data_IF_114157688733
#
_entry.id   IF_114157688733
#
_cell.length_a   1.000
_cell.length_b   1.000
_cell.length_c   1.000
_cell.angle_alpha   90.00
_cell.angle_beta   90.00
_cell.angle_gamma   90.00
#
_symmetry.space_group_name_H-M   'P 1'
#
loop_
_entity.id
_entity.type
_entity.pdbx_description
1 polymer ?
#
# COMPACT_ATOMS: atom_id res chain seq x y z
N UNK A 1 -2.25 -6.24 -15.92
CA UNK A 1 -0.92 -5.02 -16.06
C UNK A 1 -0.72 -5.16 -15.80
N UNK A 2 0.76 -5.09 -16.52
CA UNK A 2 2.32 -5.08 -15.30
C UNK A 2 3.09 -4.05 -14.79
N UNK A 3 4.07 -4.70 -13.68
CA UNK A 3 4.49 -3.56 -13.00
C UNK A 3 5.02 -2.03 -13.18
N UNK A 4 5.21 -2.13 -14.72
CA UNK A 4 6.14 -0.99 -15.46
C UNK A 4 4.57 0.03 -15.78
N UNK A 5 3.20 -0.53 -15.81
CA UNK A 5 2.38 0.43 -16.10
C UNK A 5 1.71 1.18 -14.68
N UNK A 6 1.79 -0.03 -13.57
CA UNK A 6 1.57 0.46 -11.88
C UNK A 6 2.18 1.80 -11.72
N UNK A 7 4.02 1.06 -11.96
CA UNK A 7 4.93 2.44 -11.74
C UNK A 7 4.78 3.51 -12.40
N UNK A 8 4.05 3.75 -13.79
CA UNK A 8 3.93 4.87 -14.60
C UNK A 8 3.06 5.53 -14.13
N UNK A 9 1.79 4.88 -13.39
CA UNK A 9 0.59 5.60 -13.44
C UNK A 9 0.75 5.81 -11.63
N UNK A 10 1.41 5.29 -11.17
CA UNK A 10 2.01 6.04 -9.45
C UNK A 10 3.12 7.11 -10.11
N UNK A 11 3.66 7.52 -10.76
CA UNK A 11 4.60 8.63 -11.20
C UNK A 11 3.68 9.58 -11.96
N UNK A 12 2.43 9.27 -12.36
CA UNK A 12 1.80 10.57 -12.69
C UNK A 12 0.93 11.07 -11.84
N UNK A 13 0.27 10.06 -11.27
CA UNK A 13 -0.45 10.38 -9.79
C UNK A 13 0.21 11.95 -8.96
N UNK A 14 1.74 11.31 -8.62
CA UNK A 14 2.50 12.55 -7.98
C UNK A 14 2.53 13.54 -8.75
N UNK A 15 3.03 13.66 -10.12
CA UNK A 15 3.19 14.50 -10.95
C UNK A 15 1.68 16.01 -11.03
N UNK A 16 0.46 15.09 -10.14
CA UNK A 16 -1.13 15.84 -10.66
C UNK A 16 -1.29 16.17 -9.25
N UNK A 17 -0.73 15.53 -7.88
CA UNK A 17 -1.51 15.62 -6.78
C UNK A 17 -0.32 16.22 -5.60
N UNK A 18 0.43 17.36 -6.43
CA UNK A 18 1.00 17.82 -5.06
C UNK A 18 1.22 18.00 -3.97
N UNK A 19 2.40 17.50 -2.74
CA UNK A 19 2.33 17.95 -1.33
C UNK A 19 1.51 17.04 -0.66
N UNK A 20 0.05 16.60 -0.85
CA UNK A 20 -0.85 16.31 0.14
C UNK A 20 -0.32 14.16 -0.49
N UNK A 21 0.04 14.10 1.40
CA UNK A 21 -0.18 12.47 1.77
C UNK A 21 0.65 11.69 1.46
N UNK A 22 0.70 11.64 -0.13
CA UNK A 22 0.82 9.83 -0.58
C UNK A 22 -0.46 9.25 -1.00
N UNK A 23 -0.16 8.41 -1.76
CA UNK A 23 -1.76 7.70 -2.12
C UNK A 23 -1.40 6.08 -2.16
N UNK A 24 -2.66 5.37 -2.70
CA UNK A 24 -2.64 4.05 -3.05
C UNK A 24 -3.36 4.25 -4.13
N UNK A 25 -2.96 3.11 -5.07
CA UNK A 25 -4.03 2.85 -6.25
C UNK A 25 -4.11 1.27 -6.18
N UNK A 26 -4.72 0.77 -6.42
CA UNK A 26 -5.22 -1.16 -6.99
C UNK A 26 -6.10 -1.02 -7.83
N UNK A 27 -5.91 -2.15 -8.77
CA UNK A 27 -6.83 -3.06 -9.46
C UNK A 27 -7.03 -4.16 -9.12
N UNK A 28 -8.46 -4.47 -9.00
CA UNK A 28 -9.62 -5.79 -8.63
C UNK A 28 -9.98 -6.03 -9.75
N UNK A 29 -9.60 -7.80 -9.73
CA UNK A 29 -9.84 -8.83 -10.27
C UNK A 29 -11.85 -8.43 -10.60
N UNK A 30 -12.30 -8.10 -10.00
CA UNK A 30 -14.26 -7.75 -10.31
C UNK A 30 -14.43 -6.60 -10.64
N UNK A 31 -13.02 -5.51 -11.39
CA UNK A 31 -13.86 -4.41 -11.96
C UNK A 31 -13.62 -3.31 -10.90
N UNK A 32 -13.01 -3.26 -9.60
CA UNK A 32 -13.35 -2.15 -8.73
C UNK A 32 -12.04 -1.63 -9.45
N UNK A 33 -11.93 -0.20 -8.94
CA UNK A 33 -10.56 0.46 -9.13
C UNK A 33 -10.56 1.04 -7.22
N UNK A 34 -9.91 0.77 -6.63
CA UNK A 34 -9.53 1.52 -4.67
C UNK A 34 -8.60 2.35 -5.54
N UNK A 35 -8.84 3.59 -4.81
CA UNK A 35 -7.64 4.81 -5.23
C UNK A 35 -7.82 5.58 -3.99
N UNK A 36 -7.07 6.15 -3.20
CA UNK A 36 -7.18 6.84 -2.71
C UNK A 36 -5.67 7.89 -2.16
N UNK A 37 -5.98 9.42 -1.51
CA UNK A 37 -4.68 10.59 -2.19
C UNK A 37 -4.67 10.89 -0.86
N UNK A 38 -5.35 10.40 0.16
CA UNK A 38 -5.04 11.02 1.77
C UNK A 38 -4.88 9.75 2.47
N UNK A 39 -3.44 9.65 2.91
CA UNK A 39 -2.96 8.36 3.76
C UNK A 39 -2.08 9.11 4.15
N UNK A 40 -1.90 8.58 5.79
CA UNK A 40 -0.83 8.75 6.29
C UNK A 40 0.32 7.87 7.08
N UNK A 41 1.04 8.72 7.23
CA UNK A 41 2.43 7.58 7.55
C UNK A 41 3.09 7.52 8.92
N UNK A 42 2.36 6.34 9.69
CA UNK A 42 2.87 6.41 11.11
C UNK A 42 3.75 5.68 11.07
N UNK A 43 5.16 5.83 12.05
CA UNK A 43 6.06 5.07 12.23
C UNK A 43 5.52 4.63 13.93
N UNK A 44 5.29 3.20 14.27
CA UNK A 44 5.63 2.70 15.86
C UNK A 44 6.34 1.45 15.92
N UNK A 45 6.62 1.86 17.10
CA UNK A 45 7.93 0.92 17.45
C UNK A 45 8.66 -0.20 16.29
N UNK A 46 8.76 -0.93 15.67
CA UNK A 46 9.43 -1.33 14.62
C UNK A 46 9.06 -1.55 13.50
N UNK A 47 7.68 -0.90 13.14
CA UNK A 47 6.73 -0.82 12.12
C UNK A 47 6.39 0.32 11.62
N UNK A 48 5.97 0.66 10.35
CA UNK A 48 5.15 1.67 9.88
C UNK A 48 4.23 1.17 9.19
N UNK A 49 3.10 1.90 9.92
CA UNK A 49 1.42 1.82 8.98
C UNK A 49 1.29 3.01 8.24
N UNK A 50 0.53 2.43 7.46
CA UNK A 50 -0.03 3.29 5.91
C UNK A 50 -1.51 3.39 6.35
N UNK A 51 -1.99 4.20 6.61
CA UNK A 51 -3.58 4.38 7.13
C UNK A 51 -4.24 5.02 6.14
N UNK A 52 -5.06 5.28 5.39
CA UNK A 52 -6.14 6.30 4.65
C UNK A 52 -6.93 6.77 6.03
N UNK A 53 -7.02 8.23 6.08
CA UNK A 53 -7.25 9.12 6.57
C UNK A 53 -8.82 9.82 6.55
N UNK A 54 -9.39 10.54 5.42
CA UNK A 54 -10.70 10.82 5.56
C UNK A 54 -11.51 10.05 4.79
N UNK A 55 -11.46 8.92 3.87
CA UNK A 55 -12.46 8.56 2.77
C UNK A 55 -12.49 7.14 3.85
N UNK A 56 -13.79 7.76 4.35
CA UNK A 56 -14.37 6.12 5.10
C UNK A 56 -15.07 5.18 3.97
N UNK A 57 -15.19 5.73 3.05
CA UNK A 57 -15.49 4.55 1.70
C UNK A 57 -14.48 4.08 1.02
N UNK A 58 -13.03 4.29 1.37
CA UNK A 58 -11.54 3.91 0.66
C UNK A 58 -10.88 3.54 2.29
N UNK A 59 -10.69 3.04 2.45
CA UNK A 59 -9.84 3.06 3.88
C UNK A 59 -8.61 1.72 3.27
N UNK A 60 -7.21 1.96 3.83
CA UNK A 60 -6.42 1.01 3.27
C UNK A 60 -6.09 0.98 5.04
N UNK A 61 -5.19 -0.56 5.56
CA UNK A 61 -4.39 -0.52 6.41
C UNK A 61 -3.52 -1.17 6.00
N UNK A 62 -2.52 -1.13 6.02
CA UNK A 62 -0.86 -1.57 5.22
C UNK A 62 0.39 -1.24 6.85
N UNK A 63 0.77 -2.46 6.91
CA UNK A 63 2.03 -2.12 7.69
C UNK A 63 3.59 -2.92 7.18
N UNK A 64 4.60 -2.53 7.50
CA UNK A 64 5.76 -2.87 6.83
C UNK A 64 6.64 -3.12 7.75
N UNK A 65 7.86 -3.93 8.15
CA UNK A 65 8.97 -3.34 8.99
C UNK A 65 10.04 -2.62 8.18
N UNK A 66 10.20 -1.38 9.34
CA UNK A 66 11.01 -0.74 9.22
C UNK A 66 12.60 -0.99 9.16
N UNK A 67 12.95 -2.24 9.97
CA UNK A 67 14.23 -3.28 10.08
C UNK A 67 14.73 -3.76 9.00
N UNK A 68 14.14 -3.11 7.74
CA UNK A 68 15.15 -3.59 6.53
C UNK A 68 16.44 -2.98 6.52
N UNK A 69 17.54 -3.74 5.88
CA UNK A 69 18.86 -3.43 5.66
C UNK A 69 18.89 -3.20 4.15
N UNK A 70 19.60 -2.02 3.99
CA UNK A 70 19.97 -1.76 2.70
C UNK A 70 18.75 -0.52 1.97
N UNK A 71 18.56 -0.29 0.55
CA UNK A 71 17.61 0.73 -0.11
C UNK A 71 16.97 -0.04 -1.27
N UNK A 72 16.32 -1.33 -0.41
CA UNK A 72 15.17 -1.98 -1.06
C UNK A 72 15.39 -2.20 -2.77
N UNK A 73 14.57 -2.75 -3.57
CA UNK A 73 13.15 -3.33 -2.62
C UNK A 73 13.00 -4.43 -2.05
N UNK A 74 12.23 -4.35 -0.87
CA UNK A 74 12.16 -5.80 0.16
C UNK A 74 10.81 -6.25 -0.34
N UNK A 75 10.93 -7.56 -0.25
CA UNK A 75 9.33 -8.22 -0.38
C UNK A 75 8.74 -8.78 1.19
N UNK A 76 7.43 -8.20 1.15
CA UNK A 76 6.96 -8.86 2.25
C UNK A 76 6.04 -9.64 1.21
N UNK A 77 5.97 -11.04 2.17
CA UNK A 77 5.04 -11.92 1.67
C UNK A 77 3.89 -12.44 2.88
N UNK A 78 2.71 -12.50 1.99
CA UNK A 78 1.30 -13.47 3.54
C UNK A 78 1.84 -14.50 3.63
N UNK A 79 1.25 -14.96 4.90
CA UNK A 79 1.46 -14.39 6.33
C UNK A 79 2.10 -13.58 6.26
N UNK A 80 2.08 -12.20 6.94
CA UNK A 80 2.90 -11.33 7.83
C UNK A 80 3.43 -11.90 8.73
N UNK A 81 4.88 -11.29 9.29
CA UNK A 81 5.57 -11.82 10.52
C UNK A 81 4.69 -11.48 11.98
N UNK A 82 4.68 -12.43 13.01
CA UNK A 82 3.73 -12.26 13.86
C UNK A 82 4.02 -10.94 14.42
N UNK A 83 4.90 -9.86 14.61
CA UNK A 83 4.92 -8.64 14.97
C UNK A 83 3.86 -7.10 14.02
N UNK A 84 3.54 -7.91 13.25
CA UNK A 84 2.21 -7.50 12.23
C UNK A 84 0.96 -7.91 12.03
N UNK A 85 -0.45 -7.24 12.25
CA UNK A 85 -1.44 -7.43 12.08
C UNK A 85 -1.65 -8.06 11.10
N UNK A 86 -1.87 -7.64 9.75
CA UNK A 86 -2.58 -7.93 8.33
C UNK A 86 -2.89 -6.69 7.48
N UNK A 87 -3.09 -6.90 6.34
CA UNK A 87 -3.25 -5.95 5.38
C UNK A 87 -4.74 -6.19 5.41
N UNK A 88 -5.54 -5.14 5.03
CA UNK A 88 -7.21 -4.80 4.78
C UNK A 88 -7.24 -3.48 3.89
N UNK A 89 -8.30 -3.90 3.14
CA UNK A 89 -8.73 -2.44 2.11
C UNK A 89 -10.44 -2.67 2.06
N UNK A 90 -10.88 -1.47 2.45
CA UNK A 90 -12.24 -1.20 1.88
C UNK A 90 -12.71 -0.42 0.73
N UNK A 91 -13.55 -1.13 0.03
CA UNK A 91 -13.51 -0.03 -1.31
C UNK A 91 -15.11 0.22 -1.08
N UNK A 92 -15.74 1.25 -0.97
CA UNK A 92 -17.17 1.64 -0.37
C UNK A 92 -17.49 0.93 0.81
N UNK A 93 -18.42 -0.15 0.65
CA UNK A 93 -18.98 -1.04 1.87
C UNK A 93 -19.00 -2.28 1.94
N UNK A 94 -17.35 -2.83 1.46
CA UNK A 94 -16.99 -4.10 1.13
C UNK A 94 -15.49 -4.18 1.28
N UNK A 95 -15.18 -4.63 2.89
CA UNK A 95 -14.26 -4.67 3.52
C UNK A 95 -13.50 -6.24 2.82
N UNK A 96 -12.07 -6.28 2.58
CA UNK A 96 -11.23 -7.05 1.96
C UNK A 96 -10.30 -7.60 2.41
N UNK A 97 -10.03 -8.37 3.64
CA UNK A 97 -8.77 -9.42 3.91
C UNK A 97 -7.65 -9.64 3.28
N UNK A 98 -6.64 -9.50 3.19
CA UNK A 98 -5.74 -10.16 2.29
C UNK A 98 -5.68 -11.35 3.04
N UNK A 99 -5.38 -12.57 2.07
CA UNK A 99 -5.25 -14.21 2.85
C UNK A 99 -3.94 -14.31 1.81
N UNK A 100 -3.35 -13.95 0.64
CA UNK A 100 -2.05 -14.61 0.13
C UNK A 100 -1.75 -13.71 -1.14
N UNK A 101 -0.05 -13.43 -0.97
CA UNK A 101 0.19 -12.15 -2.08
C UNK A 101 1.26 -11.76 -1.54
N UNK A 102 1.80 -10.88 -2.00
CA UNK A 102 3.38 -9.89 -1.65
C UNK A 102 3.23 -8.27 -2.42
N UNK A 103 3.93 -7.75 -1.09
CA UNK A 103 4.01 -6.63 -1.55
C UNK A 103 5.87 -6.37 -1.81
N UNK A 104 5.80 -5.55 -2.76
CA UNK A 104 7.21 -5.00 -2.67
C UNK A 104 7.42 -3.71 -2.65
N UNK A 105 8.55 -3.08 -1.63
CA UNK A 105 8.46 -2.01 -1.31
C UNK A 105 10.09 -1.18 -0.87
N UNK A 106 9.95 -0.30 -0.43
CA UNK A 106 11.42 0.85 -0.61
C UNK A 106 11.27 1.77 0.12
N UNK A 107 12.08 2.00 1.09
CA UNK A 107 11.80 3.47 2.29
C UNK A 107 12.84 4.30 1.14
N UNK A 108 12.84 5.71 1.22
CA UNK A 108 13.89 6.54 1.46
C UNK A 108 14.42 6.60 2.19
N UNK A 109 16.07 7.17 2.01
CA UNK A 109 16.96 7.01 3.11
C UNK A 109 16.95 7.73 4.25
N UNK A 110 16.01 8.67 4.13
CA UNK A 110 15.65 9.19 5.90
C UNK A 110 14.24 8.42 6.28
N UNK A 111 13.82 7.41 5.82
CA UNK A 111 12.89 6.74 6.55
C UNK A 111 11.56 7.44 6.49
N UNK A 112 11.32 8.62 5.39
CA UNK A 112 10.06 9.26 5.86
C UNK A 112 9.09 9.09 4.65
N UNK A 113 9.52 8.37 3.59
CA UNK A 113 8.98 8.16 2.29
C UNK A 113 9.17 6.43 2.48
N UNK A 114 7.93 5.85 1.61
CA UNK A 114 7.45 4.57 1.38
C UNK A 114 7.05 4.53 0.23
N UNK A 115 7.36 3.47 -0.62
CA UNK A 115 6.52 3.76 -2.08
C UNK A 115 6.81 1.66 -2.53
N UNK A 116 5.88 1.40 -2.91
CA UNK A 116 5.65 -0.18 -3.62
C UNK A 116 4.68 -0.37 -4.46
N UNK A 117 4.86 -1.83 -4.83
CA UNK A 117 3.48 -2.63 -5.32
C UNK A 117 3.07 -3.73 -4.55
N UNK A 118 2.10 -4.12 -4.88
CA UNK A 118 0.91 -5.12 -3.94
C UNK A 118 0.49 -6.14 -5.27
N UNK A 119 0.65 -7.35 -4.73
CA UNK A 119 0.29 -8.35 -5.38
C UNK A 119 -0.45 -9.32 -4.77
N UNK A 120 -2.06 -9.18 -4.24
CA UNK A 120 -2.50 -9.32 -3.13
C UNK A 120 -3.65 -10.75 -3.55
N UNK A 121 -3.97 -11.88 -2.76
CA UNK A 121 -5.20 -11.90 -2.92
C UNK A 121 -5.98 -12.27 -1.75
N UNK A 122 -7.18 -11.77 -1.68
CA UNK A 122 -8.28 -11.32 -1.31
C UNK A 122 -9.07 -12.25 -0.69
N UNK A 123 -10.22 -11.77 0.61
CA UNK A 123 -10.98 -13.07 0.67
C UNK A 123 -12.12 -13.07 -0.78
N UNK A 124 -12.53 -14.03 -0.58
CA UNK A 124 -13.48 -14.69 -1.69
C UNK A 124 -12.59 -15.03 -3.15
N UNK A 125 -11.58 -15.29 -2.56
CA UNK A 125 -10.48 -15.63 -4.32
C UNK A 125 -9.73 -14.03 -5.30
N UNK A 126 -10.58 -12.84 -4.82
CA UNK A 126 -10.36 -11.80 -5.23
C UNK A 126 -8.95 -11.24 -5.52
N UNK A 127 -8.10 -10.85 -6.76
CA UNK A 127 -7.00 -10.92 -6.89
C UNK A 127 -6.99 -9.25 -6.99
N UNK A 128 -5.98 -8.68 -6.16
CA UNK A 128 -5.50 -6.79 -6.84
C UNK A 128 -4.08 -6.87 -6.15
N UNK A 129 -4.01 -6.12 -7.35
CA UNK A 129 -2.78 -5.50 -8.16
C UNK A 129 -2.45 -4.07 -7.97
N UNK A 130 -1.52 -3.16 -7.44
CA UNK A 130 -1.68 -1.77 -6.82
C UNK A 130 -0.32 -1.52 -6.99
N UNK A 131 -0.14 0.28 -6.28
CA UNK A 131 1.25 0.46 -5.80
C UNK A 131 1.03 1.72 -4.92
N UNK A 132 1.74 2.32 -4.19
CA UNK A 132 1.57 3.22 -2.95
C UNK A 132 2.49 4.09 -2.75
N UNK A 133 2.85 5.07 -3.09
CA UNK A 133 3.63 6.49 -2.59
C UNK A 133 3.18 6.70 -1.44
N UNK A 134 3.65 6.67 -0.24
CA UNK A 134 3.39 7.56 1.10
C UNK A 134 4.86 8.42 1.93
N UNK A 135 4.37 9.70 1.70
CA UNK A 135 5.21 10.44 2.75
C UNK A 135 4.72 11.13 3.77
N UNK A 136 5.53 10.71 4.86
CA UNK A 136 5.63 10.99 6.22
C UNK A 136 5.21 12.87 5.97
N UNK A 137 4.25 13.51 6.46
CA UNK A 137 3.57 14.90 6.97
C UNK A 137 4.99 15.44 7.88
#
# INVERSE_FOLDING_TARGET
>A
MDRTQIEARMKSLLETKGNAGGFIYAEVSNGLIYSTDDVDFEVIYDGCHILSVADSENTAWMNFPLSVVGNGPHKLELPLPSNLDFWWIKSRNVSYRSIHGFATYTFSDDRNTIHGVIDLVLEDGITMIGGFYVTRA
#
